data_IF_994350420627
#
_entry.id   IF_994350420627
#
_cell.length_a   1.000
_cell.length_b   1.000
_cell.length_c   1.000
_cell.angle_alpha   90.00
_cell.angle_beta   90.00
_cell.angle_gamma   90.00
#
_symmetry.space_group_name_H-M   'P 1'
#
loop_
_entity.id
_entity.type
_entity.pdbx_description
1 polymer ?
#
# COMPACT_ATOMS: atom_id res chain seq x y z
N UNK A 1 3.55 2.34 51.77
CA UNK A 1 3.23 3.03 50.48
C UNK A 1 3.82 3.24 49.72
N UNK A 2 5.23 3.80 50.06
CA UNK A 2 6.26 4.26 48.41
C UNK A 2 6.37 2.61 48.01
N UNK A 3 6.75 1.53 48.73
CA UNK A 3 6.65 -0.05 48.14
C UNK A 3 5.28 -0.35 47.33
N UNK A 4 4.09 0.03 47.58
CA UNK A 4 3.14 -0.32 46.65
C UNK A 4 2.99 0.48 45.20
N UNK A 5 3.34 1.61 45.45
CA UNK A 5 3.33 2.88 44.28
C UNK A 5 4.48 2.17 43.15
N UNK A 6 5.87 1.75 43.49
CA UNK A 6 6.96 1.37 42.87
C UNK A 6 6.18 -0.18 42.26
N UNK A 7 5.33 -0.90 42.72
CA UNK A 7 5.13 -2.12 42.34
C UNK A 7 3.48 -1.62 40.99
N UNK A 8 2.77 -0.78 41.36
CA UNK A 8 2.08 -0.19 40.40
C UNK A 8 2.79 -0.08 39.20
N UNK A 9 3.69 1.53 39.45
CA UNK A 9 4.39 1.72 38.07
C UNK A 9 4.53 0.49 37.73
N UNK A 10 5.71 -0.37 38.03
CA UNK A 10 6.39 -1.72 37.46
C UNK A 10 5.07 -2.17 36.77
N UNK A 11 4.43 -2.96 37.20
CA UNK A 11 2.65 -3.33 36.65
C UNK A 11 2.23 -2.55 35.74
N UNK A 12 2.02 -1.44 35.65
CA UNK A 12 1.52 -0.44 34.64
C UNK A 12 2.76 0.06 33.08
N UNK A 13 3.60 0.03 33.85
CA UNK A 13 5.02 0.00 33.11
C UNK A 13 5.11 -1.75 31.94
N UNK A 14 4.79 -2.28 32.53
CA UNK A 14 5.13 -4.08 32.05
C UNK A 14 3.71 -4.38 30.92
N UNK A 15 2.87 -3.43 31.29
CA UNK A 15 1.54 -3.51 30.63
C UNK A 15 1.29 -3.02 29.02
N UNK A 16 2.38 -1.78 29.38
CA UNK A 16 2.22 -0.51 28.10
C UNK A 16 3.44 -1.27 27.08
N UNK A 17 4.48 -2.03 27.39
CA UNK A 17 5.25 -2.62 26.86
C UNK A 17 4.63 -3.57 25.82
N UNK A 18 3.89 -4.49 26.74
CA UNK A 18 3.14 -5.78 26.44
C UNK A 18 1.85 -5.52 25.14
N UNK A 19 1.31 -4.45 25.75
CA UNK A 19 0.44 -3.66 24.40
C UNK A 19 1.12 -2.93 23.35
N UNK A 20 2.50 -2.42 23.36
CA UNK A 20 3.12 -2.16 22.09
C UNK A 20 3.31 -3.57 21.13
N UNK A 21 4.29 -4.04 21.83
CA UNK A 21 4.83 -5.37 21.32
C UNK A 21 3.44 -6.34 20.39
N UNK A 22 1.91 -6.64 21.25
CA UNK A 22 1.21 -7.01 20.41
C UNK A 22 0.10 -5.98 19.12
N UNK A 23 0.48 -4.70 19.58
CA UNK A 23 0.31 -3.74 18.47
C UNK A 23 1.30 -4.18 17.19
N UNK A 24 2.74 -3.99 17.53
CA UNK A 24 3.46 -4.14 16.06
C UNK A 24 3.62 -5.40 15.57
N UNK A 25 3.20 -6.41 16.00
CA UNK A 25 2.74 -7.72 15.37
C UNK A 25 1.66 -8.03 14.78
N UNK A 26 0.26 -6.98 14.73
CA UNK A 26 -0.56 -7.08 14.79
C UNK A 26 -0.54 -6.12 13.31
N UNK A 27 0.00 -5.04 13.41
CA UNK A 27 0.25 -3.71 12.44
C UNK A 27 1.34 -4.45 10.86
N UNK A 28 2.39 -5.22 11.47
CA UNK A 28 2.22 -6.48 10.51
C UNK A 28 2.04 -6.96 9.78
N UNK A 29 1.31 -7.72 10.00
CA UNK A 29 0.05 -8.37 9.56
C UNK A 29 -1.80 -7.78 9.13
N UNK A 30 -1.43 -6.92 9.12
CA UNK A 30 -2.76 -5.52 8.35
C UNK A 30 -2.65 -6.28 6.92
N UNK A 31 -3.95 -7.36 6.85
CA UNK A 31 -4.15 -7.74 5.50
C UNK A 31 -4.72 -6.60 4.62
N UNK A 32 -3.78 -6.73 3.27
CA UNK A 32 -4.21 -5.70 2.25
C UNK A 32 -5.47 -6.57 1.68
N UNK A 33 -6.48 -6.45 1.62
CA UNK A 33 -7.71 -6.75 1.12
C UNK A 33 -7.56 -5.99 -0.72
N UNK A 34 -6.67 -6.98 -1.11
CA UNK A 34 -6.50 -6.83 -2.36
C UNK A 34 -7.38 -7.35 -3.67
N UNK A 35 -9.02 -6.50 -3.64
CA UNK A 35 -9.39 -7.05 -5.40
C UNK A 35 -8.80 -7.33 -6.79
N UNK A 36 -9.23 -8.77 -6.56
CA UNK A 36 -8.59 -8.48 -8.32
C UNK A 36 -10.02 -8.30 -8.83
N UNK A 37 -10.23 -7.56 -9.37
CA UNK A 37 -11.24 -6.86 -10.42
C UNK A 37 -10.35 -7.64 -11.39
N UNK A 38 -11.11 -8.99 -12.16
CA UNK A 38 -10.51 -8.93 -13.99
C UNK A 38 -11.29 -7.48 -14.42
N UNK A 39 -10.44 -7.15 -15.11
CA UNK A 39 -10.86 -5.81 -15.97
C UNK A 39 -11.59 -6.81 -17.53
N UNK A 40 -12.18 -8.11 -17.47
CA UNK A 40 -12.30 -8.77 -19.05
C UNK A 40 -13.36 -8.03 -18.85
N UNK A 41 -13.43 -7.15 -20.18
CA UNK A 41 -14.54 -6.60 -20.96
C UNK A 41 -14.70 -5.15 -20.37
N UNK A 42 -13.57 -4.65 -19.79
CA UNK A 42 -13.71 -3.33 -19.39
C UNK A 42 -12.11 -2.43 -20.07
N UNK A 43 -12.78 -1.73 -21.55
CA UNK A 43 -11.82 -1.19 -22.15
C UNK A 43 -11.73 0.10 -21.81
N UNK A 44 -10.46 0.48 -21.01
CA UNK A 44 -9.76 1.37 -20.48
C UNK A 44 -9.29 2.32 -21.77
N UNK A 45 -9.92 3.64 -22.10
CA UNK A 45 -9.04 4.59 -22.65
C UNK A 45 -9.09 5.47 -22.92
N UNK A 46 -7.83 6.18 -22.22
CA UNK A 46 -7.21 7.03 -21.43
C UNK A 46 -6.18 7.79 -21.84
N UNK A 47 -5.49 9.04 -21.17
CA UNK A 47 -4.25 8.68 -21.58
C UNK A 47 -3.32 9.26 -20.71
N UNK A 48 -2.06 8.47 -20.58
CA UNK A 48 -1.07 8.61 -19.79
C UNK A 48 -0.61 10.06 -19.30
N UNK A 49 -0.89 10.20 -17.85
CA UNK A 49 -0.52 11.59 -17.44
C UNK A 49 0.84 11.36 -16.45
N UNK A 50 1.34 10.47 -16.34
CA UNK A 50 2.31 9.82 -15.29
C UNK A 50 3.13 8.75 -15.76
N UNK A 51 4.25 8.45 -15.17
CA UNK A 51 4.87 7.06 -14.93
C UNK A 51 5.39 7.18 -13.40
N UNK A 52 5.43 5.94 -13.24
CA UNK A 52 6.70 6.19 -12.02
C UNK A 52 6.80 4.70 -11.68
N UNK A 53 7.74 4.19 -10.91
CA UNK A 53 8.25 2.95 -10.73
C UNK A 53 8.21 2.98 -8.68
N UNK A 54 7.58 1.66 -8.56
CA UNK A 54 7.47 1.60 -7.09
C UNK A 54 7.89 -0.17 -6.67
N UNK A 55 9.34 0.56 -6.14
CA UNK A 55 9.84 -0.92 -6.38
C UNK A 55 10.21 -1.89 -7.36
N UNK A 56 9.56 -3.16 -7.72
CA UNK A 56 10.25 -3.68 -8.64
C UNK A 56 8.82 -3.15 -9.79
N UNK A 57 7.35 -2.91 -9.29
CA UNK A 57 6.68 -2.48 -10.20
C UNK A 57 6.95 -1.29 -11.24
N UNK A 58 6.26 -1.47 -12.35
CA UNK A 58 5.82 -0.33 -13.25
C UNK A 58 4.80 0.08 -13.36
N UNK A 59 4.59 1.76 -12.97
CA UNK A 59 3.02 1.62 -13.25
C UNK A 59 3.14 3.36 -13.77
N UNK A 60 1.53 3.24 -14.55
CA UNK A 60 1.21 4.19 -14.94
C UNK A 60 -0.33 4.95 -14.35
N UNK A 61 -0.11 6.12 -14.80
CA UNK A 61 -1.68 6.92 -14.34
C UNK A 61 -2.20 7.42 -15.44
N UNK A 62 -3.01 6.88 -15.99
CA UNK A 62 -4.40 6.91 -16.97
C UNK A 62 -5.45 8.10 -16.32
N UNK A 63 -5.48 9.17 -17.21
CA UNK A 63 -6.17 10.25 -16.75
C UNK A 63 -7.91 9.53 -16.81
N UNK A 64 -8.88 9.89 -16.11
CA UNK A 64 -10.26 9.94 -15.52
C UNK A 64 -9.94 7.95 -15.10
N UNK A 65 -9.08 7.59 -14.97
CA UNK A 65 -9.01 5.92 -14.46
C UNK A 65 -8.43 5.38 -13.11
N UNK A 66 -6.92 6.02 -13.40
CA UNK A 66 -6.07 5.73 -11.78
C UNK A 66 -4.83 5.02 -12.09
N UNK A 67 -4.10 4.77 -11.44
CA UNK A 67 -2.91 3.91 -11.31
C UNK A 67 -3.26 2.45 -11.93
N UNK A 68 -1.98 2.12 -12.73
CA UNK A 68 -1.97 0.62 -13.86
C UNK A 68 -0.74 0.46 -13.43
N UNK A 69 -0.57 -1.13 -12.84
CA UNK A 69 0.80 -1.74 -12.96
C UNK A 69 0.92 -2.87 -14.44
N UNK A 70 1.82 -2.14 -15.22
CA UNK A 70 2.19 -2.59 -16.71
C UNK A 70 3.20 -3.69 -16.61
N UNK A 71 3.65 -4.25 -17.67
CA UNK A 71 4.90 -4.47 -18.10
C UNK A 71 6.18 -3.17 -18.28
N UNK A 72 7.46 -4.36 -18.14
CA UNK A 72 8.47 -3.00 -18.19
C UNK A 72 8.41 -2.43 -19.85
N UNK A 73 7.93 -3.10 -21.26
CA UNK A 73 8.50 -3.58 -22.12
C UNK A 73 7.29 -2.02 -22.73
N UNK A 74 5.99 -2.07 -22.25
CA UNK A 74 4.57 -1.10 -22.59
C UNK A 74 5.03 0.22 -21.78
N UNK A 75 5.77 0.07 -20.01
CA UNK A 75 6.16 0.91 -19.53
C UNK A 75 7.19 1.78 -20.66
N UNK A 76 7.91 0.99 -21.13
CA UNK A 76 9.57 2.09 -21.71
C UNK A 76 8.93 2.50 -23.05
N UNK A 77 7.86 1.86 -23.71
CA UNK A 77 7.24 2.20 -24.89
C UNK A 77 6.17 3.89 -24.96
N UNK A 78 5.27 3.18 -23.80
CA UNK A 78 4.28 4.31 -23.28
C UNK A 78 5.00 5.75 -23.30
N UNK A 79 4.62 6.82 -23.82
CA UNK A 79 5.52 8.26 -23.02
C UNK A 79 4.18 8.97 -22.51
N UNK A 80 4.19 10.07 -21.68
CA UNK A 80 3.17 10.71 -20.93
C UNK A 80 2.68 11.50 -22.36
N UNK A 81 0.84 11.48 -22.47
CA UNK A 81 0.39 12.08 -22.98
C UNK A 81 0.27 11.32 -24.15
N UNK A 82 0.58 9.84 -24.24
CA UNK A 82 0.17 8.86 -25.18
C UNK A 82 -1.55 8.42 -24.95
N UNK A 83 -1.94 7.41 -25.63
CA UNK A 83 -3.61 7.43 -25.25
C UNK A 83 -3.30 5.81 -25.31
N UNK A 84 -3.86 5.45 -24.31
CA UNK A 84 -3.95 3.72 -24.15
C UNK A 84 -5.01 3.02 -23.92
N UNK A 85 -4.83 1.75 -24.13
CA UNK A 85 -6.51 0.96 -24.71
C UNK A 85 -5.51 -0.32 -23.75
N UNK A 86 -6.28 -0.29 -22.23
CA UNK A 86 -5.86 -1.32 -21.34
C UNK A 86 -7.18 -2.47 -21.45
#
# INVERSE_FOLDING_TARGET
MKRFIAIWILLSAGLNIWQSIRIKKLEAKRPIVVYKADNQGAEIKGRVLQKEKIGNMYTITVQNYGVFVVTQTNYESLKIGDEVRL
#
